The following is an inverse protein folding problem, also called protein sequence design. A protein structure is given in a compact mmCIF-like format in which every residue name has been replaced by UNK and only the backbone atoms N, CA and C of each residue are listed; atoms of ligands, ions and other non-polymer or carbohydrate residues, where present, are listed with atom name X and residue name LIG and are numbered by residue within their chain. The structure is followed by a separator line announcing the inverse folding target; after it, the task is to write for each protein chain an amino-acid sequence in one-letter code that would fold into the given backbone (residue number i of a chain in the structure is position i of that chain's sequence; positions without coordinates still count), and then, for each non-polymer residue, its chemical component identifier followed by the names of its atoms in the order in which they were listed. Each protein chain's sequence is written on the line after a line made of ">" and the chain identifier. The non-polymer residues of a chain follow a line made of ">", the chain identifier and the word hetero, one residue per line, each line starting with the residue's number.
data_IF_802911022077
#
_entry.id   IF_802911022077
#
_cell.length_a   1.000
_cell.length_b   1.000
_cell.length_c   1.000
_cell.angle_alpha   90.00
_cell.angle_beta   90.00
_cell.angle_gamma   90.00
#
_symmetry.space_group_name_H-M   'P 1'
#
loop_
_entity.id
_entity.type
_entity.pdbx_description
1 polymer ?
#
# COMPACT_ATOMS: atom_id res chain seq x y z
N UNK A 1 -1.56 -8.83 -22.57
CA UNK A 1 -2.78 -7.30 -22.42
C UNK A 1 -3.77 -8.03 -21.63
N UNK A 2 -4.54 -8.81 -21.62
CA UNK A 2 -5.82 -9.10 -20.49
C UNK A 2 -5.78 -8.68 -19.04
N UNK A 3 -4.35 -9.47 -18.82
CA UNK A 3 -3.94 -9.07 -17.48
C UNK A 3 -3.72 -7.55 -17.15
N UNK A 4 -3.15 -6.75 -18.03
CA UNK A 4 -2.57 -5.24 -18.06
C UNK A 4 -4.20 -4.60 -17.96
N UNK A 5 -4.95 -4.84 -18.71
CA UNK A 5 -6.43 -4.31 -18.71
C UNK A 5 -7.03 -4.38 -17.84
N UNK A 6 -7.00 -6.14 -16.95
CA UNK A 6 -7.39 -6.05 -15.83
C UNK A 6 -6.91 -5.42 -14.57
N UNK A 7 -5.86 -4.88 -14.58
CA UNK A 7 -5.38 -4.40 -13.74
C UNK A 7 -5.20 -2.84 -13.71
N UNK A 8 -5.67 -2.33 -14.91
CA UNK A 8 -5.95 -0.37 -15.41
C UNK A 8 -7.29 -0.51 -15.00
N UNK A 9 -8.34 -1.33 -15.08
CA UNK A 9 -9.42 -1.67 -15.07
C UNK A 9 -9.29 -1.34 -13.51
N UNK A 10 -9.22 -2.24 -12.62
CA UNK A 10 -8.79 -2.32 -11.28
C UNK A 10 -8.34 -1.05 -10.35
N UNK A 11 -7.45 -0.80 -11.29
CA UNK A 11 -6.63 0.73 -10.58
C UNK A 11 -7.33 1.78 -10.77
N UNK A 12 -8.06 1.85 -11.89
CA UNK A 12 -9.58 2.64 -12.33
C UNK A 12 -10.37 2.83 -11.17
N UNK A 13 -10.81 1.89 -10.76
CA UNK A 13 -12.21 1.93 -9.97
C UNK A 13 -11.22 2.24 -8.54
N UNK A 14 -10.18 1.56 -8.28
CA UNK A 14 -9.37 1.67 -6.95
C UNK A 14 -9.06 3.54 -6.66
N UNK A 15 -8.84 3.74 -7.62
CA UNK A 15 -8.58 5.66 -7.58
C UNK A 15 -10.14 6.43 -6.96
N UNK A 16 -10.75 5.67 -7.51
CA UNK A 16 -12.32 6.33 -7.64
C UNK A 16 -12.82 6.07 -5.64
N UNK A 17 -12.60 4.72 -5.55
CA UNK A 17 -12.81 4.24 -3.89
C UNK A 17 -11.73 4.88 -3.04
N UNK A 18 -10.14 5.19 -3.70
CA UNK A 18 -9.35 6.07 -2.25
C UNK A 18 -10.07 7.50 -2.19
N UNK A 19 -10.33 8.06 -3.79
CA UNK A 19 -11.03 9.69 -3.72
C UNK A 19 -12.23 9.99 -2.70
N UNK A 20 -13.35 8.88 -2.27
CA UNK A 20 -14.32 8.43 -1.57
C UNK A 20 -13.46 8.25 -0.40
N UNK A 21 -12.79 7.58 -0.09
CA UNK A 21 -12.08 7.30 1.49
C UNK A 21 -11.21 8.48 2.08
N UNK A 22 -10.75 9.08 0.93
CA UNK A 22 -10.25 10.71 1.69
C UNK A 22 -11.17 10.94 1.91
N UNK A 23 -12.19 11.06 1.07
CA UNK A 23 -13.20 12.57 1.28
C UNK A 23 -14.16 11.95 2.63
N UNK A 24 -14.54 11.08 2.84
CA UNK A 24 -15.17 10.60 4.22
C UNK A 24 -13.85 10.46 5.50
N UNK A 25 -13.05 10.67 5.56
CA UNK A 25 -11.69 10.19 6.65
C UNK A 25 -11.57 8.78 6.67
N UNK A 26 -12.10 7.93 6.01
CA UNK A 26 -11.56 6.82 5.85
C UNK A 26 -10.54 5.97 5.80
N UNK A 27 -9.74 7.11 5.18
CA UNK A 27 -8.43 7.01 5.19
C UNK A 27 -7.46 7.01 6.14
N UNK A 28 -7.60 7.46 7.36
CA UNK A 28 -6.91 7.17 8.47
C UNK A 28 -6.83 5.57 9.25
N UNK A 29 -8.18 4.90 8.75
CA UNK A 29 -8.35 3.38 8.77
C UNK A 29 -7.49 2.42 8.81
N UNK A 30 -6.37 2.09 9.55
CA UNK A 30 -5.50 1.20 9.06
C UNK A 30 -6.00 -0.06 7.89
N UNK A 31 -6.97 -0.50 8.51
CA UNK A 31 -7.59 -1.69 7.91
C UNK A 31 -7.94 -0.88 6.04
N UNK A 32 -8.29 0.03 6.23
CA UNK A 32 -8.57 0.45 4.61
C UNK A 32 -7.38 1.12 3.86
N UNK A 33 -6.43 1.52 4.49
CA UNK A 33 -4.81 1.63 4.07
C UNK A 33 -4.36 0.31 3.69
N UNK A 34 -4.26 -0.63 4.43
CA UNK A 34 -3.73 -1.72 4.23
C UNK A 34 -4.47 -2.13 2.93
N UNK A 35 -5.89 -2.31 2.55
CA UNK A 35 -6.39 -2.61 1.48
C UNK A 35 -5.70 -1.67 0.00
N UNK A 36 -5.60 -0.34 0.28
CA UNK A 36 -5.29 0.17 -0.72
C UNK A 36 -3.68 0.23 -1.26
N UNK A 37 -2.60 -0.51 -0.27
CA UNK A 37 -1.78 -0.62 -0.22
C UNK A 37 -1.28 -1.99 -1.14
N UNK A 38 -2.27 -2.94 -0.99
CA UNK A 38 -2.56 -3.60 -1.63
C UNK A 38 -3.06 -4.00 -3.09
N UNK A 39 -3.98 -3.27 -3.17
CA UNK A 39 -4.82 -2.72 -4.47
C UNK A 39 -3.67 -2.35 -5.40
N UNK A 40 -2.99 -0.92 -4.99
CA UNK A 40 -1.47 -0.56 -6.00
C UNK A 40 -0.84 -0.86 -6.17
N UNK A 41 -0.22 -1.93 -4.96
CA UNK A 41 0.53 -2.88 -5.52
C UNK A 41 0.79 -4.05 -6.49
N UNK A 42 -0.72 -4.84 -6.52
CA UNK A 42 -1.12 -5.84 -7.23
C UNK A 42 -1.57 -4.66 -8.56
N UNK A 43 -1.71 -3.87 -8.93
CA UNK A 43 -1.81 -2.68 -10.50
C UNK A 43 -0.37 -2.23 -10.68
N UNK A 44 0.47 -2.66 -9.96
CA UNK A 44 1.96 -1.97 -10.10
C UNK A 44 2.42 -0.35 -10.08
N UNK A 45 1.55 -0.31 -9.06
CA UNK A 45 1.45 1.19 -8.55
C UNK A 45 2.26 1.39 -7.31
N UNK A 46 3.53 1.05 -7.25
CA UNK A 46 4.07 1.24 -5.99
C UNK A 46 4.20 2.55 -5.15
N UNK A 47 4.24 3.61 -6.20
CA UNK A 47 3.83 4.62 -5.56
C UNK A 47 2.60 5.44 -4.87
N UNK A 48 1.86 5.06 -5.73
CA UNK A 48 0.44 4.67 -4.94
C UNK A 48 0.05 3.81 -3.69
N UNK A 49 0.71 3.13 -3.71
CA UNK A 49 0.94 1.96 -2.42
C UNK A 49 2.09 2.59 -1.25
N UNK A 50 2.84 3.01 -1.44
CA UNK A 50 3.55 3.74 -0.80
C UNK A 50 3.00 5.58 0.12
N UNK A 51 2.28 5.62 -1.13
CA UNK A 51 1.27 7.15 -0.09
C UNK A 51 0.36 6.57 0.51
N UNK A 52 -0.19 5.66 0.03
CA UNK A 52 -1.38 5.04 1.28
C UNK A 52 -0.56 4.37 2.28
N UNK A 53 0.43 3.72 2.30
CA UNK A 53 0.99 3.61 3.65
C UNK A 53 1.74 4.46 4.58
N UNK A 54 2.32 5.88 4.00
CA UNK A 54 2.52 6.69 4.51
C UNK A 54 1.14 7.92 5.51
N UNK A 55 0.14 7.76 4.90
CA UNK A 55 -0.83 8.14 5.43
C UNK A 55 -1.66 7.54 6.88
N UNK A 56 -1.01 6.40 6.92
CA UNK A 56 -0.98 5.76 8.28
C UNK A 56 0.47 6.45 8.96
N UNK A 57 -0.21 7.46 10.25
CA UNK A 57 0.55 8.31 10.90
C UNK A 57 1.27 7.61 12.55
N UNK A 58 -0.26 7.01 12.72
CA UNK A 58 0.34 6.16 14.29
C UNK A 58 -0.04 5.20 15.02
N UNK A 59 -0.84 4.24 13.61
CA UNK A 59 -0.72 2.76 13.89
C UNK A 59 -0.68 1.93 13.11
N UNK A 60 0.41 1.72 12.58
CA UNK A 60 1.09 0.43 11.85
C UNK A 60 0.92 -0.41 12.18
N UNK A 61 0.59 -1.21 12.09
CA UNK A 61 -0.05 -2.51 12.63
C UNK A 61 1.17 -3.42 11.80
N UNK A 62 1.54 -5.00 12.08
CA UNK A 62 2.77 -6.09 11.27
C UNK A 62 2.03 -6.13 9.83
N UNK A 63 0.29 -5.84 9.84
CA UNK A 63 0.22 -6.22 8.28
C UNK A 63 0.49 -4.82 7.43
N UNK A 64 0.60 -3.41 8.19
CA UNK A 64 0.39 -2.33 7.23
C UNK A 64 2.34 -2.59 6.87
N UNK A 65 3.06 -3.11 7.58
CA UNK A 65 4.61 -3.03 7.35
C UNK A 65 4.53 -4.39 6.36
N UNK A 66 3.67 -5.35 6.95
CA UNK A 66 4.71 -6.85 5.87
C UNK A 66 3.46 -6.03 4.45
N UNK A 67 2.51 -5.87 4.03
CA UNK A 67 1.86 -5.29 2.91
C UNK A 67 2.67 -4.45 2.04
N UNK A 68 3.33 -3.50 2.81
CA UNK A 68 4.29 -2.98 1.93
C UNK A 68 5.55 -3.43 1.72
N UNK A 69 6.33 -4.02 2.48
CA UNK A 69 7.51 -4.93 2.42
C UNK A 69 7.52 -5.80 1.57
N UNK A 70 6.46 -6.87 1.41
CA UNK A 70 5.80 -7.39 -0.02
C UNK A 70 5.52 -6.90 -0.95
N UNK A 71 5.44 -5.83 -1.12
CA UNK A 71 4.79 -4.92 -2.25
C UNK A 71 6.35 -4.47 -2.85
N UNK A 72 6.99 -4.08 -1.80
CA UNK A 72 8.04 -3.84 -2.62
C UNK A 72 9.56 -4.56 -3.00
N UNK A 73 9.64 -6.02 -2.19
CA UNK A 73 10.41 -7.21 -3.03
C UNK A 73 9.64 -7.75 -4.11
N UNK A 74 8.13 -7.47 -4.08
CA UNK A 74 7.56 -8.33 -5.78
C UNK A 74 7.67 -7.67 -6.79
N UNK A 75 8.23 -6.10 -6.71
CA UNK A 75 8.26 -5.20 -7.79
C UNK A 75 9.64 -4.56 -7.96
N UNK A 76 10.54 -5.29 -7.33
CA UNK A 76 12.17 -5.10 -7.76
C UNK A 76 13.00 -4.30 -6.26
N UNK A 77 12.18 -3.60 -5.98
CA UNK A 77 12.69 -2.65 -4.44
C UNK A 77 13.39 -3.23 -3.22
N UNK A 78 14.15 -4.20 -3.67
CA UNK A 78 14.82 -5.17 -2.57
C UNK A 78 15.42 -4.24 -1.51
N UNK A 79 16.43 -3.17 -1.70
CA UNK A 79 16.83 -2.52 -0.79
C UNK A 79 15.89 -1.45 0.09
N UNK A 80 14.84 -1.40 -0.51
CA UNK A 80 14.06 -0.52 0.26
C UNK A 80 12.73 -1.17 0.99
N UNK A 81 12.55 -2.69 0.64
CA UNK A 81 12.65 -3.61 1.48
C UNK A 81 12.81 -3.99 2.41
N UNK A 82 14.18 -4.00 3.00
CA UNK A 82 14.79 -4.27 3.90
C UNK A 82 15.07 -2.83 5.00
N UNK A 83 15.31 -1.77 4.44
CA UNK A 83 15.46 -0.74 4.96
C UNK A 83 14.22 0.13 6.03
N UNK A 84 12.86 -0.83 5.14
CA UNK A 84 11.47 -1.44 5.96
C UNK A 84 10.97 -2.08 6.87
N UNK A 85 11.63 -3.10 6.50
CA UNK A 85 12.20 -4.38 7.45
C UNK A 85 12.57 -3.68 8.82
N UNK A 86 13.90 -2.70 8.45
CA UNK A 86 14.35 -2.69 9.70
C UNK A 86 14.19 -1.67 11.08
N UNK A 87 13.00 -0.55 9.84
CA UNK A 87 12.73 0.72 10.54
C UNK A 87 11.25 -0.09 11.70
N UNK A 88 10.78 -1.16 11.11
CA UNK A 88 9.33 -1.52 11.47
C UNK A 88 10.52 -2.44 12.87
N UNK A 89 11.62 -3.25 12.37
CA UNK A 89 12.28 -3.95 13.95
C UNK A 89 12.25 -2.85 15.00
N UNK A 90 12.44 -1.76 14.45
CA UNK A 90 12.94 -0.47 15.20
C UNK A 90 11.87 0.05 16.18
N UNK A 91 11.23 -0.32 15.75
CA UNK A 91 9.50 0.35 16.51
C UNK A 91 9.10 -0.55 17.06
N UNK A 92 9.63 -2.02 17.46
CA UNK A 92 9.21 -2.97 18.13
C UNK A 92 8.28 -3.93 17.56
N UNK A 93 7.68 -4.00 16.23
CA UNK A 93 7.28 -4.95 15.72
C UNK A 93 7.77 -5.99 14.80
#
# INVERSE_FOLDING_TARGET
>A
MLSVASSLASLSHGKQIHGSVVKSGEVYSVSVSNALITMYAKAGNITSARRAFDLIRCERDTVSWTSMIVALGQHGYAEEALELFETMLKEGL
#
